data_IF_067988966116
#
_entry.id   IF_067988966116
#
_cell.length_a   1.000
_cell.length_b   1.000
_cell.length_c   1.000
_cell.angle_alpha   90.00
_cell.angle_beta   90.00
_cell.angle_gamma   90.00
#
_symmetry.space_group_name_H-M   'P 1'
#
loop_
_entity.id
_entity.type
_entity.pdbx_description
1 polymer ?
#
# COMPACT_ATOMS: atom_id res chain seq x y z
N UNK A 1 -32.59 -2.26 -13.68
CA UNK A 1 -32.20 -0.83 -14.76
C UNK A 1 -31.82 -0.17 -14.01
N UNK A 2 -30.61 0.11 -13.74
CA UNK A 2 -29.14 0.55 -13.23
C UNK A 2 -28.70 1.24 -13.86
N UNK A 3 -28.23 2.73 -14.30
CA UNK A 3 -27.89 3.30 -14.97
C UNK A 3 -26.23 3.46 -14.95
N UNK A 4 -25.03 3.03 -15.70
CA UNK A 4 -24.04 3.09 -15.30
C UNK A 4 -23.67 4.68 -15.66
N UNK A 5 -22.77 5.56 -14.52
CA UNK A 5 -22.51 6.99 -15.21
C UNK A 5 -22.06 6.81 -16.25
N UNK A 6 -22.24 7.25 -17.31
CA UNK A 6 -21.49 7.96 -18.57
C UNK A 6 -20.37 8.33 -18.31
N UNK A 7 -19.18 8.05 -18.50
CA UNK A 7 -17.48 8.85 -18.48
C UNK A 7 -17.83 9.79 -19.33
N UNK A 8 -18.07 11.21 -19.22
CA UNK A 8 -17.81 12.19 -20.30
C UNK A 8 -16.39 12.42 -20.23
N UNK A 9 -15.84 12.18 -21.60
CA UNK A 9 -14.90 11.81 -22.18
C UNK A 9 -14.81 13.41 -22.92
N UNK A 10 -13.63 14.43 -21.81
CA UNK A 10 -13.47 15.75 -22.78
C UNK A 10 -12.94 15.32 -24.07
N UNK A 11 -13.28 16.23 -24.97
CA UNK A 11 -12.73 15.98 -26.41
C UNK A 11 -11.67 16.39 -25.99
N UNK A 12 -10.96 15.42 -26.84
CA UNK A 12 -9.30 15.21 -26.74
C UNK A 12 -8.73 16.68 -27.56
N UNK A 13 -8.09 17.57 -27.15
CA UNK A 13 -7.76 18.59 -27.87
C UNK A 13 -7.14 17.55 -29.35
N UNK A 14 -6.90 18.32 -30.64
CA UNK A 14 -6.14 17.56 -31.81
C UNK A 14 -4.73 18.44 -31.18
N UNK A 15 -3.92 17.41 -30.95
CA UNK A 15 -2.64 17.44 -31.27
C UNK A 15 -1.78 16.82 -32.14
N UNK A 16 -0.99 18.09 -32.98
CA UNK A 16 -0.07 17.66 -33.78
C UNK A 16 1.37 17.30 -33.56
N UNK A 17 1.45 15.95 -33.34
CA UNK A 17 3.44 15.35 -32.99
C UNK A 17 4.26 15.46 -34.59
N UNK A 18 4.95 16.07 -33.89
CA UNK A 18 6.54 15.63 -35.36
C UNK A 18 7.40 14.97 -34.83
N UNK A 19 7.33 13.98 -34.08
CA UNK A 19 8.18 12.94 -33.35
C UNK A 19 8.10 11.79 -34.70
N UNK A 20 9.59 12.00 -35.26
CA UNK A 20 9.78 10.85 -36.30
C UNK A 20 10.59 9.32 -36.21
N UNK A 21 10.58 9.27 -34.77
CA UNK A 21 10.76 8.00 -34.67
C UNK A 21 9.86 6.97 -34.15
N UNK A 22 9.82 5.70 -33.96
CA UNK A 22 8.36 5.31 -33.59
C UNK A 22 8.53 5.21 -31.94
N UNK A 23 7.67 4.89 -31.13
CA UNK A 23 7.49 4.54 -29.25
C UNK A 23 7.49 3.16 -29.79
N UNK A 24 8.34 3.03 -29.16
CA UNK A 24 8.86 0.94 -28.94
C UNK A 24 8.28 0.46 -27.48
N UNK A 25 7.68 1.74 -26.73
CA UNK A 25 7.52 1.44 -25.43
C UNK A 25 6.47 2.56 -24.93
N UNK A 26 5.55 2.17 -24.38
CA UNK A 26 4.28 2.72 -23.33
C UNK A 26 4.87 3.79 -21.94
N UNK A 27 4.53 4.88 -21.75
CA UNK A 27 4.81 5.19 -20.73
C UNK A 27 4.44 4.39 -19.49
N UNK A 28 5.01 4.12 -18.49
CA UNK A 28 4.97 2.86 -17.21
C UNK A 28 3.88 4.10 -16.45
N UNK A 29 3.34 3.00 -15.24
CA UNK A 29 2.86 3.91 -14.32
C UNK A 29 3.62 4.51 -13.41
N UNK A 30 3.71 6.24 -13.66
CA UNK A 30 4.80 6.70 -13.15
C UNK A 30 4.76 6.71 -11.45
N UNK A 31 3.57 6.55 -10.27
CA UNK A 31 3.65 6.11 -9.43
C UNK A 31 4.16 4.57 -8.93
N UNK A 32 4.48 3.77 -9.86
CA UNK A 32 4.33 2.19 -9.66
C UNK A 32 5.67 1.98 -8.53
N UNK A 33 6.36 2.71 -8.28
CA UNK A 33 7.59 2.32 -7.43
C UNK A 33 6.92 2.73 -6.02
N UNK A 34 6.24 3.76 -5.91
CA UNK A 34 5.48 3.82 -4.20
C UNK A 34 4.82 2.98 -4.15
N UNK A 35 4.16 2.63 -4.83
CA UNK A 35 3.01 1.42 -4.78
C UNK A 35 3.73 0.04 -4.37
N UNK A 36 4.61 -0.58 -5.40
CA UNK A 36 5.36 -1.41 -5.11
C UNK A 36 6.67 -1.42 -3.87
N UNK A 37 6.88 -0.31 -3.55
CA UNK A 37 7.93 -0.60 -2.12
C UNK A 37 7.14 -0.70 -1.32
N UNK A 38 5.89 -0.25 -0.32
CA UNK A 38 5.19 -0.33 0.23
C UNK A 38 4.14 -1.54 0.48
N UNK A 39 3.98 -2.16 -0.95
CA UNK A 39 3.12 -3.52 -0.66
C UNK A 39 4.34 -4.31 -0.62
N UNK A 40 6.03 -4.41 -0.91
CA UNK A 40 7.23 -5.27 -0.24
C UNK A 40 7.48 -5.26 1.15
N UNK A 41 7.06 -4.04 1.70
CA UNK A 41 7.45 -3.66 3.27
C UNK A 41 5.92 -4.62 3.76
N UNK A 42 4.87 -4.66 3.16
CA UNK A 42 3.84 -4.67 4.35
C UNK A 42 4.00 -6.54 4.42
N UNK A 43 4.25 -7.18 2.85
CA UNK A 43 4.26 -8.24 2.74
C UNK A 43 5.40 -9.39 3.24
N UNK A 44 6.80 -9.02 2.84
CA UNK A 44 8.31 -9.19 3.39
C UNK A 44 8.68 -8.57 4.32
N UNK A 45 9.06 -6.83 3.97
CA UNK A 45 9.83 -6.30 4.75
C UNK A 45 9.67 -6.30 6.66
N UNK A 46 8.34 -6.22 6.70
CA UNK A 46 7.93 -6.69 7.88
C UNK A 46 8.05 -7.90 9.09
N UNK A 47 7.95 -9.29 7.91
CA UNK A 47 7.91 -10.18 8.15
C UNK A 47 9.73 -10.46 8.47
N UNK A 48 10.39 -9.85 7.73
CA UNK A 48 12.03 -10.09 7.75
C UNK A 48 12.15 -9.13 8.94
N UNK A 49 11.88 -8.49 9.59
CA UNK A 49 11.99 -7.65 10.68
C UNK A 49 11.48 -8.25 12.26
N UNK A 50 10.75 -8.82 12.01
CA UNK A 50 9.90 -9.65 13.12
C UNK A 50 10.91 -10.82 13.16
N UNK A 51 11.22 -11.28 12.68
CA UNK A 51 12.18 -12.45 12.47
C UNK A 51 13.39 -12.34 13.27
N UNK A 52 14.04 -10.80 12.79
CA UNK A 52 15.69 -10.63 13.11
C UNK A 52 15.27 -10.46 14.41
N UNK A 53 13.86 -9.92 15.15
CA UNK A 53 14.03 -9.71 16.64
C UNK A 53 14.14 -11.16 17.26
N UNK A 54 13.79 -11.67 16.92
CA UNK A 54 12.90 -13.34 17.75
C UNK A 54 14.34 -14.29 17.63
N UNK A 55 13.94 -15.04 18.74
CA UNK A 55 13.21 -15.02 19.72
C UNK A 55 14.10 -14.24 20.82
N UNK A 56 12.60 -13.28 21.54
CA UNK A 56 13.40 -12.61 22.64
C UNK A 56 13.58 -13.62 24.19
N UNK A 57 15.01 -13.49 24.38
CA UNK A 57 14.96 -14.53 25.35
C UNK A 57 15.02 -13.39 27.41
N UNK A 58 14.63 -14.44 27.66
CA UNK A 58 15.23 -13.40 29.54
C UNK A 58 16.56 -13.29 29.50
N UNK A 59 17.42 -12.41 30.66
CA UNK A 59 18.50 -12.57 31.33
C UNK A 59 19.46 -13.79 31.68
N UNK A 60 18.40 -14.77 32.14
CA UNK A 60 19.02 -16.60 32.37
C UNK A 60 19.15 -17.19 30.66
N UNK A 61 18.55 -16.66 30.03
CA UNK A 61 18.57 -17.35 28.58
C UNK A 61 17.37 -18.85 28.23
N UNK A 62 17.22 -19.20 29.88
CA UNK A 62 16.56 -20.42 29.66
C UNK A 62 15.26 -20.53 30.71
N UNK A 63 14.69 -19.38 31.55
CA UNK A 63 13.51 -19.75 31.78
C UNK A 63 12.21 -19.17 30.95
N UNK A 64 12.18 -18.03 29.83
CA UNK A 64 11.21 -17.04 29.16
C UNK A 64 12.07 -16.55 27.81
N UNK A 65 11.26 -17.29 27.12
CA UNK A 65 11.03 -17.09 25.56
C UNK A 65 9.77 -16.58 24.99
N UNK A 66 9.71 -15.28 24.30
CA UNK A 66 8.87 -14.89 23.27
C UNK A 66 8.95 -15.04 21.89
N UNK A 67 8.29 -15.05 20.50
CA UNK A 67 8.82 -15.47 19.63
C UNK A 67 7.65 -14.50 19.22
N UNK A 68 7.37 -14.43 17.86
CA UNK A 68 6.84 -13.68 17.23
C UNK A 68 6.22 -14.53 15.79
N UNK A 69 5.04 -14.91 15.77
CA UNK A 69 4.66 -16.04 14.78
C UNK A 69 4.14 -15.76 13.54
N UNK A 70 3.37 -14.17 13.71
CA UNK A 70 3.35 -13.90 12.24
C UNK A 70 2.30 -12.17 12.88
N UNK A 71 1.84 -11.53 11.57
CA UNK A 71 1.38 -10.45 11.95
C UNK A 71 0.04 -10.52 10.93
N UNK A 72 -0.99 -9.12 11.22
CA UNK A 72 -2.04 -9.11 10.57
C UNK A 72 -2.25 -7.89 10.49
N UNK A 73 -3.05 -7.34 9.09
CA UNK A 73 -3.64 -6.18 9.16
C UNK A 73 -5.19 -6.08 9.32
N UNK A 74 -5.76 -6.05 10.24
CA UNK A 74 -7.62 -5.83 10.59
C UNK A 74 -8.01 -4.63 9.16
N UNK A 75 -9.21 -5.54 9.47
CA UNK A 75 -9.98 -4.72 8.11
C UNK A 75 -10.31 -3.06 8.93
N UNK A 76 -10.10 -1.51 8.86
CA UNK A 76 -10.74 -0.94 9.23
C UNK A 76 -12.02 -0.34 9.68
N UNK A 77 -12.67 0.03 10.78
CA UNK A 77 -14.36 0.84 10.21
C UNK A 77 -14.92 1.06 8.68
N UNK A 78 -15.77 0.76 8.41
CA UNK A 78 -16.17 1.21 7.03
C UNK A 78 -16.30 2.95 7.44
N UNK A 79 -16.37 3.43 8.37
CA UNK A 79 -16.48 5.20 8.63
C UNK A 79 -14.92 5.34 7.86
N UNK A 80 -14.27 4.91 8.00
CA UNK A 80 -12.64 5.62 8.02
C UNK A 80 -12.18 4.79 6.82
N UNK A 81 -12.93 6.35 5.58
CA UNK A 81 -12.17 6.28 4.46
C UNK A 81 -11.42 7.40 4.75
N UNK A 82 -10.17 7.72 3.01
CA UNK A 82 -9.79 8.16 2.72
C UNK A 82 -10.34 9.62 2.98
N UNK A 83 -11.43 9.92 2.69
CA UNK A 83 -12.11 11.21 2.15
C UNK A 83 -12.22 11.56 3.89
N UNK A 84 -12.52 10.81 4.60
CA UNK A 84 -13.46 11.08 5.83
C UNK A 84 -12.18 11.19 7.50
N UNK A 85 -11.10 10.54 6.94
CA UNK A 85 -9.91 10.78 7.54
C UNK A 85 -9.22 12.27 7.00
N UNK A 86 -9.50 12.74 5.58
CA UNK A 86 -9.03 14.26 5.52
C UNK A 86 -10.04 15.38 5.71
N UNK A 87 -11.06 15.08 6.01
CA UNK A 87 -12.09 16.24 6.41
C UNK A 87 -12.03 16.19 7.87
N UNK A 88 -11.78 15.17 8.73
CA UNK A 88 -11.77 15.30 10.00
C UNK A 88 -10.21 15.42 10.51
N UNK A 89 -9.05 15.62 9.98
CA UNK A 89 -7.88 15.97 10.28
C UNK A 89 -7.35 15.02 10.71
N UNK A 90 -7.56 13.60 10.57
CA UNK A 90 -6.78 12.07 10.83
C UNK A 90 -6.44 11.39 10.32
N UNK A 91 -5.07 10.33 10.98
CA UNK A 91 -4.64 9.55 10.28
C UNK A 91 -5.13 8.59 9.33
N UNK A 92 -5.32 8.13 8.13
CA UNK A 92 -5.41 7.08 7.43
C UNK A 92 -4.78 6.01 7.84
N UNK A 93 -4.84 4.97 8.87
CA UNK A 93 -4.24 4.03 9.08
C UNK A 93 -5.25 2.50 9.32
N UNK A 94 -4.07 1.25 9.70
CA UNK A 94 -4.46 0.55 9.97
C UNK A 94 -4.17 -0.47 11.34
N UNK A 95 -4.67 -0.64 12.32
CA UNK A 95 -4.05 -1.47 13.60
C UNK A 95 -3.47 -2.58 12.80
N UNK A 96 -2.26 -2.79 13.50
CA UNK A 96 -1.09 -4.28 13.19
C UNK A 96 -1.47 -4.77 14.84
N UNK A 97 -1.67 -6.35 14.31
CA UNK A 97 -1.82 -7.27 15.13
C UNK A 97 -0.65 -8.03 15.06
N UNK A 98 0.31 -8.60 16.60
CA UNK A 98 1.34 -9.60 16.01
C UNK A 98 0.68 -10.66 17.15
#
# INVERSE_FOLDING_TARGET
MSSTPSETRIPSVYRKSYARLPRILDVPNLIKVQLDSFQWFQEEGLRQLLEEVSPIKDFTGNRLELSFTGYEFRIPPDWKTEQACRQRDQTYSVPLYI
#
